data_IF_219075126479
#
_entry.id   IF_219075126479
#
_cell.length_a   1.000
_cell.length_b   1.000
_cell.length_c   1.000
_cell.angle_alpha   90.00
_cell.angle_beta   90.00
_cell.angle_gamma   90.00
#
_symmetry.space_group_name_H-M   'P 1'
#
loop_
_entity.id
_entity.type
_entity.pdbx_description
1 polymer ?
#
# COMPACT_ATOMS: atom_id res chain seq x y z
N UNK A 1 -1.26 8.59 -14.96
CA UNK A 1 -1.15 8.80 -13.71
C UNK A 1 -2.52 8.04 -12.90
N UNK A 2 -3.24 8.96 -12.67
CA UNK A 2 -4.54 7.78 -11.76
C UNK A 2 -4.99 6.48 -12.01
N UNK A 3 -4.90 6.27 -13.29
CA UNK A 3 -5.48 4.89 -13.44
C UNK A 3 -4.26 3.94 -13.04
N UNK A 4 -2.37 4.24 -13.42
CA UNK A 4 -1.53 3.65 -12.41
C UNK A 4 -1.50 4.04 -11.39
N UNK A 5 -1.65 4.90 -10.57
CA UNK A 5 -1.95 4.82 -9.16
C UNK A 5 -2.89 3.91 -8.67
N UNK A 6 -3.77 3.72 -8.75
CA UNK A 6 -5.06 2.76 -8.57
C UNK A 6 -4.53 1.63 -8.85
N UNK A 7 -3.57 1.11 -10.15
CA UNK A 7 -3.37 -0.14 -10.40
C UNK A 7 -2.42 -0.47 -8.48
N UNK A 8 -1.03 0.55 -8.81
CA UNK A 8 -0.63 0.42 -7.49
C UNK A 8 -1.36 0.00 -5.88
N UNK A 9 -2.18 0.88 -5.56
CA UNK A 9 -2.89 0.72 -4.52
C UNK A 9 -3.69 -0.32 -4.48
N UNK A 10 -4.20 -1.14 -5.52
CA UNK A 10 -4.59 -2.46 -5.29
C UNK A 10 -3.89 -3.49 -5.13
N UNK A 11 -2.47 -3.28 -5.11
CA UNK A 11 -1.12 -4.32 -5.00
C UNK A 11 -0.65 -3.54 -3.99
N UNK A 12 -0.59 -2.95 -3.26
CA UNK A 12 0.64 -2.03 -2.54
C UNK A 12 1.83 -1.72 -2.52
N UNK A 13 2.09 -1.61 -3.82
CA UNK A 13 3.11 -1.20 -4.04
C UNK A 13 3.42 0.22 -4.53
N UNK A 14 4.67 0.70 -3.70
CA UNK A 14 5.14 2.40 -4.31
C UNK A 14 5.57 2.18 -5.86
N UNK A 15 5.84 3.14 -6.14
CA UNK A 15 6.58 3.70 -7.48
C UNK A 15 7.52 3.34 -7.55
N UNK A 16 8.18 2.91 -6.58
CA UNK A 16 10.07 2.77 -5.74
C UNK A 16 9.94 1.23 -6.39
N UNK A 17 8.90 0.83 -5.52
CA UNK A 17 8.92 -0.87 -5.63
C UNK A 17 8.69 -0.81 -6.97
N UNK A 18 7.97 -0.52 -7.78
CA UNK A 18 7.85 -1.27 -9.28
C UNK A 18 9.29 -0.93 -9.67
N UNK A 19 10.19 -0.36 -9.59
CA UNK A 19 11.20 0.04 -10.18
C UNK A 19 11.97 -1.22 -9.59
N UNK A 20 12.28 -1.17 -8.29
CA UNK A 20 13.01 -2.36 -7.62
C UNK A 20 11.94 -3.48 -6.63
N UNK A 21 11.61 -4.23 -6.64
CA UNK A 21 11.04 -5.40 -5.35
C UNK A 21 11.81 -5.09 -4.09
N UNK A 22 10.82 -4.86 -3.49
CA UNK A 22 11.48 -4.80 -1.93
C UNK A 22 11.87 -6.71 -1.74
N UNK A 23 13.25 -6.41 -0.99
CA UNK A 23 13.64 -7.66 -0.46
C UNK A 23 13.67 -8.32 0.67
N UNK A 24 12.68 -8.72 1.22
CA UNK A 24 12.63 -8.76 2.82
C UNK A 24 13.62 -10.31 2.82
N UNK A 25 14.04 -10.45 3.86
CA UNK A 25 15.16 -11.09 4.10
C UNK A 25 15.18 -12.51 4.91
N UNK A 26 13.99 -12.86 4.82
CA UNK A 26 13.63 -14.37 4.98
C UNK A 26 12.67 -15.16 3.93
N UNK A 27 11.76 -14.24 2.89
CA UNK A 27 11.16 -14.78 2.04
C UNK A 27 10.85 -13.73 1.16
N UNK A 28 11.51 -14.44 -0.21
CA UNK A 28 11.48 -13.65 -1.66
C UNK A 28 10.05 -13.09 -2.22
N UNK A 29 9.32 -14.33 -2.05
CA UNK A 29 7.70 -13.61 -2.55
C UNK A 29 6.91 -13.44 -0.99
N UNK A 30 7.26 -12.71 -0.43
CA UNK A 30 6.28 -12.04 0.82
C UNK A 30 6.51 -10.71 -0.08
N UNK A 31 5.53 -10.31 0.58
CA UNK A 31 4.83 -8.96 -0.18
C UNK A 31 3.86 -7.93 0.48
N UNK A 32 4.08 -6.58 0.69
CA UNK A 32 2.96 -5.66 1.55
C UNK A 32 1.42 -5.94 0.71
N UNK A 33 1.82 -6.77 -0.11
CA UNK A 33 -0.32 -6.69 -0.27
C UNK A 33 -1.29 -7.53 0.29
N UNK A 34 -2.01 -7.16 1.49
CA UNK A 34 -2.81 -7.59 2.34
C UNK A 34 -4.55 -7.92 1.98
N UNK A 35 -4.60 -7.29 0.07
CA UNK A 35 -5.46 -7.55 -0.63
C UNK A 35 -6.02 -6.18 -0.15
N UNK A 36 -7.44 -6.18 -1.87
CA UNK A 36 -7.37 -4.56 -2.20
C UNK A 36 -8.13 -3.93 -1.00
N UNK A 37 -9.10 -4.38 -0.40
CA UNK A 37 -10.18 -3.43 0.32
C UNK A 37 -9.02 -3.33 1.45
N UNK A 38 -8.26 -3.68 1.99
CA UNK A 38 -7.41 -3.71 3.40
C UNK A 38 -6.11 -2.51 2.87
N UNK A 39 -5.72 -2.86 1.30
CA UNK A 39 -4.51 -1.89 0.84
C UNK A 39 -5.21 -0.40 0.65
N UNK A 40 -6.61 -0.07 0.33
CA UNK A 40 -7.15 0.85 0.35
C UNK A 40 -7.56 1.25 2.03
N UNK A 41 -7.40 0.85 2.76
CA UNK A 41 -8.05 1.46 3.99
C UNK A 41 -6.82 1.65 4.41
N UNK A 42 -5.25 1.13 4.17
CA UNK A 42 -4.22 1.52 4.49
C UNK A 42 -3.93 3.19 4.47
N UNK A 43 -4.72 3.25 3.18
CA UNK A 43 -3.92 4.50 2.58
C UNK A 43 -5.35 5.94 2.58
N UNK A 44 -6.35 5.80 2.67
CA UNK A 44 -7.77 6.51 2.77
C UNK A 44 -8.31 5.86 4.27
N UNK A 45 -7.86 5.29 5.34
CA UNK A 45 -8.70 4.98 6.35
C UNK A 45 -10.00 4.39 6.39
N UNK A 46 -11.17 4.63 7.13
CA UNK A 46 -12.50 4.17 7.64
C UNK A 46 -13.44 5.03 6.66
N UNK A 47 -13.32 5.86 6.09
CA UNK A 47 -14.49 6.25 5.43
C UNK A 47 -14.63 8.24 5.12
N UNK A 48 -13.34 8.75 5.08
CA UNK A 48 -13.58 10.12 4.82
C UNK A 48 -12.15 10.05 3.00
N UNK A 49 -12.65 9.34 2.19
CA UNK A 49 -11.80 9.01 0.92
C UNK A 49 -11.77 10.18 0.25
N UNK A 50 -13.01 10.96 0.20
CA UNK A 50 -12.83 12.18 -0.86
C UNK A 50 -12.65 13.47 0.00
N UNK A 51 -12.22 13.95 1.09
CA UNK A 51 -12.06 14.74 1.87
C UNK A 51 -10.33 14.65 1.86
N UNK A 52 -9.78 15.80 1.62
CA UNK A 52 -8.30 16.05 1.55
C UNK A 52 -8.10 16.13 3.45
N UNK A 53 -8.05 14.79 4.36
CA UNK A 53 -7.75 14.85 5.79
C UNK A 53 -6.67 13.46 5.74
N UNK A 54 -5.87 13.93 6.94
CA UNK A 54 -4.54 12.99 6.86
C UNK A 54 -5.51 11.84 7.85
N UNK A 55 -5.71 10.82 6.70
CA UNK A 55 -6.43 9.33 7.48
C UNK A 55 -5.71 7.92 7.49
N UNK A 56 -4.59 8.12 7.28
CA UNK A 56 -3.75 6.95 7.09
C UNK A 56 -4.00 6.30 8.10
N UNK A 57 -3.50 4.82 7.59
CA UNK A 57 -3.83 3.85 9.11
C UNK A 57 -2.61 3.72 9.77
N UNK A 58 -1.15 3.58 9.49
CA UNK A 58 -0.11 2.98 9.35
C UNK A 58 0.90 4.16 9.99
N UNK A 59 1.82 3.85 10.70
CA UNK A 59 3.05 4.74 11.43
C UNK A 59 4.13 4.81 10.49
N UNK A 60 3.65 4.83 9.41
CA UNK A 60 5.13 5.09 8.46
C UNK A 60 6.45 4.55 8.70
N UNK A 61 6.18 3.69 9.44
CA UNK A 61 7.84 2.82 9.79
C UNK A 61 7.17 1.08 9.40
N UNK A 62 6.38 0.91 10.12
CA UNK A 62 6.12 -0.57 9.69
C UNK A 62 4.88 -0.89 9.10
N UNK A 63 4.87 -1.80 8.75
CA UNK A 63 3.66 -2.12 7.25
C UNK A 63 3.54 -4.02 7.65
N UNK A 64 2.28 -4.36 7.72
CA UNK A 64 2.04 -5.62 7.69
C UNK A 64 2.39 -6.41 6.24
N UNK A 65 3.48 -7.46 6.62
CA UNK A 65 4.11 -8.06 5.43
C UNK A 65 3.23 -9.70 5.57
N UNK A 66 2.63 -10.15 4.09
CA UNK A 66 2.20 -11.24 3.98
C UNK A 66 2.67 -12.51 4.07
#
# INVERSE_FOLDING_TARGET
MIVFHFGLLSINETTCEQAKPAVLKYDFKADYNQGRMKNFKQVFGWGLWLFPLHTTLEDGLHYEIR
#
